data_IF_112960786044
#
_entry.id   IF_112960786044
#
_cell.length_a   1.000
_cell.length_b   1.000
_cell.length_c   1.000
_cell.angle_alpha   90.00
_cell.angle_beta   90.00
_cell.angle_gamma   90.00
#
_symmetry.space_group_name_H-M   'P 1'
#
loop_
_entity.id
_entity.type
_entity.pdbx_description
1 polymer ?
#
# COMPACT_ATOMS: atom_id res chain seq x y z
N UNK A 1 -16.09 -4.08 9.27
CA UNK A 1 -15.57 -4.08 8.45
C UNK A 1 -14.70 -5.13 8.56
N UNK A 2 -14.88 -6.24 8.12
CA UNK A 2 -13.35 -6.83 8.19
C UNK A 2 -12.72 -6.96 6.71
N UNK A 3 -11.35 -5.94 6.94
CA UNK A 3 -10.61 -5.67 6.21
C UNK A 3 -9.61 -6.70 5.62
N UNK A 4 -9.44 -8.14 6.76
CA UNK A 4 -8.50 -8.89 5.93
C UNK A 4 -9.23 -9.58 4.82
N UNK A 5 -10.38 -9.75 4.90
CA UNK A 5 -11.04 -10.07 3.40
C UNK A 5 -10.71 -9.66 2.15
N UNK A 6 -9.98 -8.08 2.12
CA UNK A 6 -10.45 -7.48 1.33
C UNK A 6 -8.84 -7.07 0.61
N UNK A 7 -8.27 -7.76 -0.46
CA UNK A 7 -6.83 -7.71 -0.96
C UNK A 7 -6.03 -7.81 0.09
N UNK A 8 -5.20 -6.96 0.35
CA UNK A 8 -3.46 -6.58 0.99
C UNK A 8 -3.88 -6.13 2.33
N UNK A 9 -5.52 -5.55 2.83
CA UNK A 9 -5.66 -5.13 3.80
C UNK A 9 -6.02 -6.41 4.72
N UNK A 10 -5.11 -6.71 5.80
CA UNK A 10 -5.21 -6.82 6.91
C UNK A 10 -5.01 -6.61 8.55
N UNK A 11 -5.71 -5.36 8.55
CA UNK A 11 -6.22 -4.76 9.90
C UNK A 11 -6.92 -5.40 10.71
N UNK A 12 -7.29 -5.81 11.00
CA UNK A 12 -8.63 -6.47 11.59
C UNK A 12 -8.79 -6.46 13.17
N UNK A 13 -9.53 -6.50 13.36
CA UNK A 13 -10.24 -6.52 15.41
C UNK A 13 -9.23 -7.34 16.09
N UNK A 14 -9.42 -8.87 15.61
CA UNK A 14 -8.40 -10.50 15.95
C UNK A 14 -6.58 -9.95 15.99
N UNK A 15 -6.26 -8.94 14.66
CA UNK A 15 -5.29 -8.80 14.75
C UNK A 15 -4.45 -7.38 15.52
N UNK A 16 -5.76 -6.45 16.05
CA UNK A 16 -5.47 -5.49 16.98
C UNK A 16 -5.61 -5.96 18.43
N UNK A 17 -6.59 -6.81 18.45
CA UNK A 17 -6.19 -7.57 20.07
C UNK A 17 -4.82 -8.08 20.05
N UNK A 18 -4.45 -9.14 19.36
CA UNK A 18 -3.02 -9.80 19.51
C UNK A 18 -2.25 -9.47 18.74
N UNK A 19 -1.89 -8.13 18.70
CA UNK A 19 -0.73 -7.63 17.67
C UNK A 19 0.54 -7.43 18.83
N UNK A 20 1.55 -8.50 19.18
CA UNK A 20 2.58 -8.00 20.02
C UNK A 20 4.02 -8.17 19.31
N UNK A 21 4.92 -7.93 20.05
CA UNK A 21 6.58 -8.07 19.36
C UNK A 21 6.75 -9.00 19.14
N UNK A 22 5.93 -10.51 19.63
CA UNK A 22 6.27 -11.87 19.59
C UNK A 22 5.03 -12.28 18.67
N UNK A 23 4.39 -11.52 17.83
CA UNK A 23 3.19 -12.62 17.58
C UNK A 23 3.71 -12.16 16.05
N UNK A 24 2.91 -13.30 14.98
CA UNK A 24 3.27 -13.71 13.86
C UNK A 24 3.23 -12.59 12.79
N UNK A 25 4.84 -12.31 12.28
CA UNK A 25 4.30 -11.24 11.16
C UNK A 25 3.58 -11.27 10.18
N UNK A 26 2.43 -10.23 10.31
CA UNK A 26 1.73 -10.32 9.29
C UNK A 26 1.30 -9.58 8.21
N UNK A 27 2.23 -8.45 7.93
CA UNK A 27 2.54 -7.52 6.65
C UNK A 27 4.36 -7.45 6.78
N UNK A 28 4.64 -7.50 5.48
CA UNK A 28 5.99 -7.05 5.08
C UNK A 28 5.65 -6.21 3.31
N UNK A 29 5.71 -5.15 3.38
CA UNK A 29 6.42 -4.37 2.15
C UNK A 29 7.84 -3.86 1.66
N UNK A 30 8.17 -4.48 0.86
CA UNK A 30 9.81 -4.87 -0.04
C UNK A 30 9.69 -3.94 -1.11
N UNK A 31 10.31 -2.36 -0.59
CA UNK A 31 10.61 -2.24 -2.16
C UNK A 31 11.91 -2.65 -2.69
N UNK A 32 11.85 -2.54 -4.07
CA UNK A 32 12.61 -3.41 -4.92
C UNK A 32 13.66 -2.63 -5.92
N UNK A 33 13.14 -1.03 -5.86
CA UNK A 33 13.61 -0.56 -7.13
C UNK A 33 13.38 0.98 -7.07
N UNK A 34 13.63 1.91 -7.61
CA UNK A 34 13.67 3.24 -7.13
C UNK A 34 13.59 3.49 -8.87
N UNK A 35 13.80 2.76 -9.92
CA UNK A 35 13.13 2.63 -10.94
C UNK A 35 12.16 3.34 -11.61
N UNK A 36 11.75 3.98 -12.27
CA UNK A 36 10.05 4.06 -12.84
C UNK A 36 9.77 4.36 -14.54
N UNK A 37 9.52 4.02 -14.89
CA UNK A 37 8.69 4.32 -16.47
C UNK A 37 8.24 5.60 -16.42
N UNK A 38 7.17 5.80 -15.83
CA UNK A 38 6.41 7.26 -14.95
C UNK A 38 7.02 7.86 -14.54
N UNK A 39 6.43 9.16 -14.69
CA UNK A 39 7.07 10.26 -13.96
C UNK A 39 5.86 11.75 -13.23
N UNK A 40 4.59 10.38 -12.58
CA UNK A 40 4.32 11.01 -11.98
C UNK A 40 4.52 11.78 -11.34
N UNK A 41 3.32 13.92 -11.01
CA UNK A 41 3.54 14.51 -10.65
C UNK A 41 3.40 14.56 -8.83
N UNK A 42 2.84 13.79 -8.35
CA UNK A 42 2.49 13.70 -6.76
C UNK A 42 3.66 12.46 -6.32
N UNK A 43 4.34 11.94 -7.26
CA UNK A 43 5.39 10.50 -7.00
C UNK A 43 6.13 11.08 -5.78
N UNK A 44 6.02 9.86 -4.52
CA UNK A 44 7.08 10.24 -3.84
C UNK A 44 7.85 9.06 -3.93
N UNK A 45 9.17 9.58 -4.86
CA UNK A 45 10.33 8.44 -5.16
C UNK A 45 10.98 8.14 -4.24
N UNK A 46 11.25 6.98 -3.80
CA UNK A 46 12.53 6.77 -2.86
C UNK A 46 13.87 6.81 -3.41
N UNK A 47 14.91 7.43 -3.31
CA UNK A 47 15.80 7.31 -4.01
C UNK A 47 16.68 5.99 -3.70
N UNK A 48 17.83 5.31 -4.88
CA UNK A 48 18.63 4.58 -4.75
C UNK A 48 18.56 3.62 -5.48
N UNK A 49 20.00 2.92 -5.29
CA UNK A 49 19.80 1.42 -6.64
C UNK A 49 18.64 0.39 -6.32
N UNK A 50 18.87 -0.41 -7.45
CA UNK A 50 17.59 -1.73 -7.05
C UNK A 50 18.41 -2.78 -5.97
N UNK A 51 17.57 -3.44 -4.88
CA UNK A 51 18.00 -4.08 -4.15
C UNK A 51 18.70 -4.97 -4.77
N UNK A 52 19.87 -5.93 -4.40
CA UNK A 52 20.76 -6.97 -4.56
C UNK A 52 19.73 -8.26 -4.19
N UNK A 53 19.21 -9.11 -5.49
CA UNK A 53 18.44 -10.23 -5.02
C UNK A 53 19.00 -10.76 -4.14
N UNK A 54 20.19 -11.47 -3.63
CA UNK A 54 20.24 -12.24 -2.47
C UNK A 54 19.89 -11.59 -1.52
N UNK A 55 20.22 -9.77 -1.12
CA UNK A 55 19.50 -9.67 0.33
C UNK A 55 17.92 -9.52 0.02
N UNK A 56 17.23 -9.19 -1.29
CA UNK A 56 15.93 -9.63 -1.11
C UNK A 56 15.59 -10.59 -0.44
N UNK A 57 16.41 -11.80 -1.23
CA UNK A 57 16.11 -13.06 -0.83
C UNK A 57 16.01 -13.60 0.82
N UNK A 58 17.01 -12.62 1.14
CA UNK A 58 16.97 -13.34 2.74
C UNK A 58 16.13 -12.14 3.31
N UNK A 59 15.67 -10.92 2.96
CA UNK A 59 14.46 -10.07 4.06
C UNK A 59 13.33 -11.42 4.09
N UNK A 60 13.28 -11.98 2.84
CA UNK A 60 12.24 -12.58 2.43
C UNK A 60 12.13 -14.06 3.63
N UNK A 61 13.29 -13.85 3.28
CA UNK A 61 13.59 -15.40 4.35
C UNK A 61 13.05 -15.57 6.21
N UNK A 62 13.99 -14.12 6.48
CA UNK A 62 14.00 -13.50 7.77
C UNK A 62 12.63 -13.30 8.09
N UNK A 63 11.90 -12.41 7.01
CA UNK A 63 10.80 -12.46 7.40
C UNK A 63 9.47 -13.65 7.35
N UNK A 64 9.79 -14.65 6.69
CA UNK A 64 9.06 -16.23 6.93
C UNK A 64 9.42 -16.94 8.01
N UNK A 65 10.66 -16.65 8.22
CA UNK A 65 10.74 -17.23 9.81
C UNK A 65 10.35 -16.84 10.94
N UNK A 66 9.59 -15.49 10.70
CA UNK A 66 8.90 -14.64 11.69
C UNK A 66 7.20 -14.82 11.64
N UNK A 67 7.21 -15.60 10.54
CA UNK A 67 5.97 -16.50 10.00
C UNK A 67 5.31 -15.54 9.62
N UNK A 68 5.36 -14.84 8.29
CA UNK A 68 5.02 -13.83 7.70
C UNK A 68 3.99 -14.54 6.82
N UNK A 69 2.74 -13.71 6.61
CA UNK A 69 1.44 -13.82 5.85
C UNK A 69 1.04 -12.93 4.92
N UNK A 70 1.34 -12.39 4.87
CA UNK A 70 1.26 -11.21 3.67
C UNK A 70 2.71 -10.44 3.08
N UNK A 71 2.91 -10.83 1.84
CA UNK A 71 3.60 -9.65 1.28
C UNK A 71 3.56 -8.90 0.18
N UNK A 72 3.73 -7.44 0.14
CA UNK A 72 3.52 -6.87 -1.01
C UNK A 72 4.77 -6.56 -1.68
N UNK A 73 5.29 -6.65 -2.84
CA UNK A 73 6.33 -5.98 -3.70
C UNK A 73 5.88 -4.27 -4.14
N UNK A 74 6.78 -3.22 -4.36
CA UNK A 74 6.81 -1.94 -4.50
C UNK A 74 7.96 -1.44 -5.29
N UNK A 75 7.78 -0.30 -4.91
CA UNK A 75 9.50 0.62 -5.21
C UNK A 75 8.88 1.87 -6.23
N UNK A 76 9.42 1.85 -7.02
CA UNK A 76 9.09 3.31 -8.35
C UNK A 76 8.07 2.19 -9.02
N UNK A 77 8.51 1.15 -10.18
CA UNK A 77 8.16 0.11 -10.76
C UNK A 77 8.60 -1.29 -10.54
N UNK A 78 7.92 -1.97 -9.89
CA UNK A 78 8.19 -3.31 -9.34
C UNK A 78 8.86 -4.15 -10.64
N UNK A 79 7.74 -4.12 -11.71
CA UNK A 79 7.78 -5.06 -12.98
C UNK A 79 9.17 -4.62 -13.86
N UNK A 80 9.83 -3.19 -13.60
CA UNK A 80 11.32 -3.24 -14.02
C UNK A 80 12.05 -4.20 -13.38
N UNK A 81 11.89 -4.66 -11.86
CA UNK A 81 12.95 -5.39 -11.47
C UNK A 81 12.68 -6.86 -12.50
N UNK A 82 14.27 -7.55 -12.77
CA UNK A 82 14.37 -8.36 -13.46
C UNK A 82 14.10 -9.77 -12.53
N UNK A 83 14.32 -9.92 -10.89
CA UNK A 83 14.27 -10.71 -10.21
C UNK A 83 12.86 -11.22 -9.63
N UNK A 84 11.90 -10.37 -9.97
CA UNK A 84 10.93 -9.96 -9.64
C UNK A 84 10.20 -11.61 -9.33
N UNK A 85 9.90 -12.06 -10.55
CA UNK A 85 8.98 -13.94 -10.58
C UNK A 85 9.97 -14.65 -9.25
N UNK A 86 11.32 -14.67 -9.34
CA UNK A 86 12.10 -15.48 -8.47
C UNK A 86 11.37 -15.07 -7.12
N UNK A 87 11.80 -14.20 -6.76
CA UNK A 87 10.89 -13.44 -5.35
C UNK A 87 9.59 -13.77 -5.07
N UNK A 88 8.71 -14.62 -5.75
CA UNK A 88 6.77 -13.97 -5.59
C UNK A 88 7.34 -15.87 -5.56
N UNK A 89 8.10 -16.33 -6.38
CA UNK A 89 8.23 -18.23 -5.72
C UNK A 89 8.63 -18.57 -4.58
N UNK A 90 10.18 -17.59 -4.01
CA UNK A 90 10.13 -17.78 -2.70
C UNK A 90 9.48 -17.78 -1.32
N UNK A 91 8.73 -16.51 -2.28
CA UNK A 91 7.53 -16.16 -1.10
C UNK A 91 6.71 -17.32 -0.97
N UNK A 92 6.20 -17.49 -1.95
CA UNK A 92 5.33 -18.48 -1.93
C UNK A 92 5.66 -20.34 -1.18
N UNK A 93 6.79 -20.36 -1.55
CA UNK A 93 7.65 -21.25 -1.49
C UNK A 93 7.95 -21.52 0.34
N UNK A 94 8.40 -20.20 1.23
CA UNK A 94 8.18 -20.21 2.61
C UNK A 94 6.96 -19.96 3.42
N UNK A 95 5.99 -20.22 2.25
CA UNK A 95 4.45 -20.43 2.99
C UNK A 95 3.47 -18.87 3.23
N UNK A 96 4.13 -18.06 2.37
CA UNK A 96 3.37 -16.93 2.66
C UNK A 96 2.34 -17.01 2.18
N UNK A 97 1.09 -16.50 2.71
CA UNK A 97 -0.24 -16.88 1.97
C UNK A 97 -0.97 -15.72 1.23
N UNK A 98 0.03 -14.57 0.65
CA UNK A 98 -0.88 -13.37 0.01
C UNK A 98 0.11 -12.76 -0.48
N UNK A 99 0.69 -12.45 -1.77
CA UNK A 99 1.59 -11.85 -2.58
C UNK A 99 0.89 -10.95 -3.17
N UNK A 100 1.39 -9.66 -3.12
CA UNK A 100 0.78 -8.35 -3.21
C UNK A 100 1.72 -7.90 -4.50
N UNK A 101 0.95 -7.22 -5.32
CA UNK A 101 2.02 -6.04 -6.35
C UNK A 101 1.86 -4.82 -6.19
N UNK A 102 2.45 -3.72 -5.69
CA UNK A 102 1.60 -1.90 -6.16
C UNK A 102 2.46 -2.03 -7.49
N UNK A 103 1.50 -1.26 -8.83
CA UNK A 103 2.39 -1.44 -10.37
C UNK A 103 1.45 -0.50 -10.61
N UNK A 104 2.42 0.38 -11.55
CA UNK A 104 1.71 1.28 -11.99
C UNK A 104 0.62 1.19 -13.58
N UNK A 105 0.68 -0.37 -13.66
CA UNK A 105 -0.10 -1.40 -14.59
C UNK A 105 0.16 -1.30 -15.96
N UNK A 106 1.72 -0.55 -16.65
CA UNK A 106 2.06 -0.45 -17.60
C UNK A 106 2.66 -1.91 -18.06
N UNK A 107 2.88 -3.09 -17.51
CA UNK A 107 3.77 -4.07 -17.79
C UNK A 107 2.99 -4.73 -19.27
N UNK A 108 3.09 -5.98 -19.89
CA UNK A 108 2.62 -6.84 -20.86
C UNK A 108 1.77 -7.27 -20.09
N UNK A 109 1.12 -7.91 -20.92
CA UNK A 109 -0.02 -9.25 -20.22
C UNK A 109 0.69 -10.54 -20.32
N UNK A 110 1.58 -10.70 -20.66
CA UNK A 110 2.35 -11.96 -20.65
C UNK A 110 3.44 -11.92 -19.36
N UNK A 111 4.06 -10.54 -18.84
CA UNK A 111 4.50 -10.68 -17.77
C UNK A 111 3.57 -10.47 -16.43
N UNK A 112 2.58 -10.12 -16.49
CA UNK A 112 1.85 -10.23 -15.67
C UNK A 112 0.94 -11.65 -15.92
N UNK A 113 0.79 -12.37 -16.49
CA UNK A 113 0.68 -13.62 -16.32
C UNK A 113 1.29 -13.98 -16.03
N UNK A 114 2.94 -14.01 -16.04
CA UNK A 114 4.02 -14.83 -15.83
C UNK A 114 3.68 -14.64 -13.95
N UNK A 115 3.59 -13.10 -13.78
CA UNK A 115 3.70 -13.10 -12.33
C UNK A 115 2.17 -13.77 -11.67
N UNK A 116 1.58 -13.72 -12.00
CA UNK A 116 -0.07 -14.63 -11.54
C UNK A 116 0.72 -16.26 -11.45
N UNK A 117 1.19 -16.78 -12.76
CA UNK A 117 1.74 -17.89 -12.49
C UNK A 117 2.83 -18.34 -11.01
N UNK A 118 3.56 -16.97 -11.33
CA UNK A 118 4.58 -17.45 -9.42
C UNK A 118 4.26 -17.35 -8.99
N UNK A 119 2.76 -17.10 -8.78
CA UNK A 119 1.93 -16.68 -7.39
C UNK A 119 1.23 -15.31 -6.85
N UNK A 120 1.66 -14.13 -7.42
CA UNK A 120 0.99 -13.16 -7.37
C UNK A 120 -0.62 -13.13 -6.86
N UNK A 121 -1.47 -13.01 -6.00
CA UNK A 121 -2.88 -13.11 -5.91
C UNK A 121 -3.44 -11.66 -5.65
N UNK A 122 -2.86 -10.62 -5.90
CA UNK A 122 -2.68 -9.25 -5.57
C UNK A 122 -2.68 -8.21 -6.15
N UNK A 123 -3.03 -7.25 -7.21
CA UNK A 123 -2.37 -6.02 -7.91
C UNK A 123 -3.16 -4.75 -7.55
N UNK A 124 -2.16 -4.01 -6.60
CA UNK A 124 -2.80 -2.59 -7.00
C UNK A 124 -2.30 -1.56 -7.61
N UNK A 125 -3.21 -1.35 -8.44
CA UNK A 125 -2.86 -0.55 -9.77
C UNK A 125 -3.24 0.96 -9.51
N UNK A 126 -2.13 2.01 -10.23
CA UNK A 126 -2.75 3.40 -10.24
C UNK A 126 -3.45 3.86 -10.75
N UNK A 127 -4.57 4.68 -10.80
CA UNK A 127 -5.19 4.60 -11.75
C UNK A 127 -5.94 6.61 -11.51
N UNK A 128 -5.29 7.52 -11.82
CA UNK A 128 -5.75 8.52 -11.47
C UNK A 128 -6.61 9.25 -12.50
N UNK A 129 -6.92 9.10 -13.15
CA UNK A 129 -7.66 9.83 -14.48
C UNK A 129 -8.56 8.58 -15.03
N UNK A 130 -9.68 9.36 -15.65
CA UNK A 130 -11.04 8.80 -16.76
C UNK A 130 -10.80 8.61 -17.97
N UNK A 131 -10.20 9.42 -18.55
CA UNK A 131 -9.49 9.74 -19.98
C UNK A 131 -8.01 9.72 -20.71
N UNK A 132 -7.84 9.68 -21.61
CA UNK A 132 -6.71 9.33 -22.23
C UNK A 132 -5.38 10.60 -21.83
N UNK A 133 -5.82 12.16 -22.22
CA UNK A 133 -5.62 13.08 -21.91
C UNK A 133 -4.66 13.25 -20.27
N UNK A 134 -5.72 13.08 -19.70
CA UNK A 134 -5.67 13.55 -18.09
C UNK A 134 -4.73 11.85 -17.55
N UNK A 135 -4.75 10.72 -17.98
CA UNK A 135 -4.08 9.73 -17.81
C UNK A 135 -2.75 9.65 -18.19
N UNK A 136 -2.27 10.12 -19.72
CA UNK A 136 -1.03 10.52 -20.45
C UNK A 136 -0.28 11.22 -19.04
N UNK A 137 -1.20 12.46 -18.86
CA UNK A 137 -0.17 13.63 -18.28
C UNK A 137 0.10 12.91 -16.82
N UNK A 138 -0.23 12.39 -16.00
CA UNK A 138 -0.74 11.69 -14.68
C UNK A 138 0.38 10.67 -15.00
N UNK A 139 0.87 9.95 -16.51
CA UNK A 139 1.94 9.16 -16.37
C UNK A 139 3.44 9.79 -16.92
N UNK A 140 3.29 11.02 -16.32
CA UNK A 140 4.65 12.07 -16.96
C UNK A 140 4.41 12.95 -18.42
N UNK A 141 3.38 12.72 -19.06
CA UNK A 141 3.41 13.22 -20.43
C UNK A 141 3.23 11.45 -21.40
N UNK A 142 3.54 10.16 -20.88
CA UNK A 142 4.02 9.33 -21.78
C UNK A 142 2.62 8.87 -22.45
N UNK A 143 2.70 9.10 -23.89
CA UNK A 143 1.51 9.03 -25.05
C UNK A 143 1.02 7.66 -25.02
N UNK A 144 -0.28 7.32 -24.60
CA UNK A 144 -0.77 6.10 -24.45
C UNK A 144 -0.71 5.47 -23.65
N UNK A 145 0.16 5.55 -22.26
CA UNK A 145 -0.01 5.17 -21.27
C UNK A 145 -1.20 5.10 -20.56
N UNK A 146 -2.02 5.60 -20.41
CA UNK A 146 -3.23 5.49 -19.87
C UNK A 146 -4.27 3.76 -20.98
N UNK A 147 -4.46 4.07 -22.14
CA UNK A 147 -4.91 2.70 -23.15
C UNK A 147 -4.30 1.54 -22.33
N UNK A 148 -3.11 1.53 -22.22
CA UNK A 148 -2.31 -0.20 -22.01
C UNK A 148 -2.81 -0.14 -19.95
N UNK A 149 -2.66 1.13 -19.24
CA UNK A 149 -3.14 1.13 -17.86
C UNK A 149 -4.39 0.45 -17.94
N UNK A 150 -5.84 0.94 -18.35
CA UNK A 150 -6.95 1.03 -18.36
C UNK A 150 -6.82 -0.69 -19.45
N UNK A 151 -6.66 -1.10 -20.38
CA UNK A 151 -6.43 -2.44 -20.63
C UNK A 151 -5.77 -3.31 -20.03
N UNK A 152 -4.61 -3.87 -19.06
CA UNK A 152 -4.12 -3.98 -18.18
C UNK A 152 -5.06 -4.68 -16.90
N UNK A 153 -6.05 -3.50 -16.78
CA UNK A 153 -7.04 -3.38 -15.30
C UNK A 153 -7.72 -4.21 -15.92
N UNK A 154 -8.33 -3.56 -16.80
CA UNK A 154 -10.02 -4.94 -17.03
C UNK A 154 -9.61 -6.30 -17.44
N UNK A 155 -8.30 -6.77 -18.55
CA UNK A 155 -8.03 -8.30 -18.40
C UNK A 155 -7.20 -8.50 -17.00
N UNK A 156 -6.67 -7.72 -16.08
CA UNK A 156 -6.42 -8.25 -14.49
C UNK A 156 -7.36 -8.65 -13.81
N UNK A 157 -8.52 -7.89 -13.51
CA UNK A 157 -10.11 -8.01 -13.04
C UNK A 157 -10.64 -9.19 -13.57
N UNK A 158 -10.43 -9.51 -14.62
CA UNK A 158 -10.96 -11.22 -14.95
C UNK A 158 -10.60 -12.11 -14.62
N UNK A 159 -9.11 -12.19 -13.74
CA UNK A 159 -8.47 -13.20 -13.95
C UNK A 159 -7.99 -13.22 -12.23
N UNK A 160 -7.84 -12.03 -11.97
CA UNK A 160 -6.92 -11.67 -10.37
C UNK A 160 -7.59 -10.45 -9.60
N UNK A 161 -6.97 -10.38 -8.22
CA UNK A 161 -7.68 -9.20 -7.08
C UNK A 161 -7.28 -8.18 -7.93
N UNK A 162 -8.02 -6.98 -8.11
CA UNK A 162 -7.32 -5.81 -8.64
C UNK A 162 -8.11 -4.69 -7.92
N UNK A 163 -7.47 -4.18 -6.79
CA UNK A 163 -7.40 -2.99 -6.41
C UNK A 163 -7.20 -1.61 -7.33
N UNK A 164 -7.99 -0.65 -7.62
CA UNK A 164 -7.28 0.33 -8.23
C UNK A 164 -7.31 1.31 -7.23
N UNK A 165 -6.20 1.77 -7.53
CA UNK A 165 -5.48 3.42 -6.22
C UNK A 165 -5.78 4.82 -6.87
N UNK A 166 -6.62 5.53 -6.32
CA UNK A 166 -7.08 6.93 -7.18
C UNK A 166 -6.02 7.91 -5.90
N UNK A 167 -5.06 8.15 -6.63
CA UNK A 167 -4.28 9.50 -6.00
C UNK A 167 -5.41 10.57 -5.87
N UNK A 168 -5.86 11.38 -5.31
CA UNK A 168 -6.52 12.87 -5.15
C UNK A 168 -5.41 13.58 -5.55
N UNK A 169 -5.84 14.70 -6.26
CA UNK A 169 -4.25 16.13 -6.30
C UNK A 169 -5.54 17.26 -6.75
N UNK A 170 -5.09 18.48 -6.60
CA UNK A 170 -5.95 19.34 -7.11
C UNK A 170 -6.31 19.54 -8.43
N UNK A 171 -5.57 18.77 -9.51
CA UNK A 171 -5.65 18.49 -10.52
C UNK A 171 -6.81 17.59 -11.29
N UNK A 172 -6.93 16.44 -10.40
CA UNK A 172 -7.72 15.47 -10.44
C UNK A 172 -8.96 15.64 -9.26
N UNK A 173 -9.22 16.28 -8.36
CA UNK A 173 -10.25 16.03 -7.23
C UNK A 173 -11.68 16.05 -8.08
N UNK A 174 -11.81 17.73 -8.76
CA UNK A 174 -13.15 17.90 -9.66
C UNK A 174 -13.65 16.81 -10.22
N UNK A 175 -12.80 15.80 -10.80
CA UNK A 175 -13.33 14.08 -11.34
C UNK A 175 -13.45 13.03 -10.56
N UNK A 176 -13.34 13.17 -9.34
CA UNK A 176 -12.94 12.02 -8.28
C UNK A 176 -14.71 10.87 -8.99
N UNK A 177 -15.56 11.53 -9.05
CA UNK A 177 -16.39 10.20 -8.95
C UNK A 177 -16.57 9.62 -10.90
N UNK A 178 -15.98 10.38 -11.54
CA UNK A 178 -15.77 10.07 -13.18
C UNK A 178 -14.69 8.97 -12.59
N UNK A 179 -13.52 8.64 -11.99
CA UNK A 179 -12.51 8.12 -12.02
C UNK A 179 -13.04 6.80 -11.88
N UNK A 180 -13.54 7.33 -10.61
CA UNK A 180 -14.35 6.20 -9.78
C UNK A 180 -15.42 5.10 -10.92
N UNK A 181 -16.49 5.36 -11.44
CA UNK A 181 -16.56 4.99 -12.39
C UNK A 181 -16.14 4.17 -13.35
N UNK A 182 -15.45 5.07 -13.85
CA UNK A 182 -14.20 4.25 -14.80
C UNK A 182 -13.55 3.36 -14.66
N UNK A 183 -12.64 3.25 -13.31
CA UNK A 183 -12.21 2.75 -12.89
C UNK A 183 -13.33 1.14 -12.53
N UNK A 184 -14.72 1.73 -12.16
CA UNK A 184 -15.80 0.31 -12.07
C UNK A 184 -16.04 0.02 -12.85
N UNK A 185 -15.88 0.40 -14.40
CA UNK A 185 -16.15 0.09 -15.75
C UNK A 185 -15.29 -1.02 -15.99
N UNK A 186 -14.01 -1.47 -15.60
CA UNK A 186 -13.26 -2.09 -15.76
C UNK A 186 -13.11 -3.21 -14.68
N UNK A 187 -14.28 -3.75 -14.27
CA UNK A 187 -14.39 -4.98 -13.58
C UNK A 187 -13.89 -5.08 -12.12
N UNK A 188 -13.00 -4.32 -11.62
CA UNK A 188 -12.15 -4.15 -10.54
C UNK A 188 -12.70 -4.42 -9.17
N UNK A 189 -12.04 -5.55 -8.18
CA UNK A 189 -12.15 -5.78 -7.23
C UNK A 189 -12.71 -4.88 -6.01
N UNK A 190 -11.52 -3.55 -5.81
CA UNK A 190 -11.89 -3.03 -4.97
C UNK A 190 -11.22 -1.64 -5.32
N UNK A 191 -12.08 -0.48 -5.17
CA UNK A 191 -11.57 0.79 -5.48
C UNK A 191 -10.93 1.93 -4.27
N UNK A 192 -9.61 1.92 -4.12
CA UNK A 192 -8.98 3.16 -2.93
C UNK A 192 -8.84 4.68 -3.28
N UNK A 193 -8.97 5.24 -2.62
CA UNK A 193 -9.26 7.27 -2.50
C UNK A 193 -8.46 7.32 -1.65
N UNK A 194 -6.79 7.76 -2.20
CA UNK A 194 -6.22 8.68 -0.82
C UNK A 194 -5.51 9.80 -1.92
N UNK A 195 -5.71 10.66 -0.75
CA UNK A 195 -4.81 12.65 -0.66
C UNK A 195 -3.20 12.15 -1.02
N UNK A 196 -3.33 12.78 -1.99
CA UNK A 196 -1.85 13.17 -2.33
C UNK A 196 -0.96 13.61 -0.53
N UNK A 197 0.14 13.26 0.09
CA UNK A 197 1.13 13.82 0.71
C UNK A 197 1.05 15.18 0.76
N UNK A 198 1.50 15.96 -0.93
CA UNK A 198 2.12 16.95 -0.76
C UNK A 198 0.71 18.10 -0.87
N UNK A 199 -0.20 17.54 -1.17
CA UNK A 199 -1.13 19.09 -1.06
C UNK A 199 -2.26 18.81 0.09
N UNK A 200 -1.65 17.91 0.80
CA UNK A 200 -2.31 18.68 2.33
C UNK A 200 -3.51 18.15 2.36
N UNK A 201 -4.00 19.24 3.58
CA UNK A 201 -5.57 18.78 3.89
C UNK A 201 -6.89 19.64 3.11
N UNK A 202 -6.32 20.36 2.05
CA UNK A 202 -7.46 21.46 1.26
C UNK A 202 -8.13 20.66 -0.09
N UNK A 203 -8.15 19.23 -0.15
CA UNK A 203 -8.60 18.46 -0.93
C UNK A 203 -9.98 18.14 -0.68
N UNK A 204 -11.22 18.83 -1.84
CA UNK A 204 -12.45 18.50 -1.75
C UNK A 204 -13.31 17.55 -1.31
N UNK A 205 -14.79 17.60 -0.43
CA UNK A 205 -15.25 16.65 -0.27
C UNK A 205 -15.59 15.61 -1.51
N UNK A 206 -15.11 14.19 -1.44
CA UNK A 206 -15.43 13.39 -2.60
C UNK A 206 -17.04 13.13 -1.84
N UNK A 207 -17.74 13.16 -3.69
CA UNK A 207 -19.34 12.64 -3.92
C UNK A 207 -19.18 11.46 -4.45
N UNK A 208 -19.69 10.33 -3.95
CA UNK A 208 -20.01 9.35 -4.83
C UNK A 208 -21.41 8.39 -4.75
N UNK A 209 -21.56 7.93 -5.75
CA UNK A 209 -22.81 7.41 -5.48
C UNK A 209 -23.22 6.41 -4.40
N UNK A 210 -24.31 6.07 -4.11
CA UNK A 210 -24.95 4.60 -2.94
C UNK A 210 -24.24 3.48 -3.95
N UNK A 211 -24.78 3.53 -5.02
CA UNK A 211 -24.42 2.32 -5.69
C UNK A 211 -22.74 1.53 -5.86
N UNK A 212 -21.94 2.53 -5.86
CA UNK A 212 -21.06 2.35 -5.72
C UNK A 212 -19.91 2.22 -4.18
N UNK A 213 -20.72 3.05 -3.35
CA UNK A 213 -20.21 2.81 -1.77
C UNK A 213 -20.77 1.43 -1.75
N UNK A 214 -21.34 1.09 -1.80
CA UNK A 214 -22.03 -0.10 -2.03
C UNK A 214 -21.56 -1.60 -1.96
N UNK A 215 -20.68 -1.48 -3.10
CA UNK A 215 -20.12 -2.40 -3.94
C UNK A 215 -18.89 -2.73 -3.42
N UNK A 216 -18.07 -1.28 -3.17
CA UNK A 216 -16.92 -1.01 -2.84
C UNK A 216 -16.19 -0.85 -1.54
N UNK A 217 -15.86 -1.73 -0.41
CA UNK A 217 -15.66 -1.39 1.26
C UNK A 217 -14.90 -0.45 1.35
N UNK A 218 -13.61 -0.86 0.81
CA UNK A 218 -12.45 0.48 0.85
C UNK A 218 -12.86 1.65 0.42
N UNK A 219 -13.93 2.12 -0.39
CA UNK A 219 -14.52 3.34 -0.80
C UNK A 219 -14.82 3.64 -0.12
N UNK A 220 -16.07 3.12 0.37
CA UNK A 220 -17.25 3.37 1.36
C UNK A 220 -16.73 3.71 2.84
N UNK A 221 -15.37 2.96 3.29
CA UNK A 221 -14.92 3.38 4.35
C UNK A 221 -13.96 4.91 4.57
N UNK A 222 -13.69 5.24 3.13
CA UNK A 222 -12.89 6.42 2.77
C UNK A 222 -14.21 7.44 2.51
N UNK A 223 -14.95 7.01 2.07
CA UNK A 223 -15.99 8.23 1.47
C UNK A 223 -16.75 8.46 2.92
N UNK A 224 -16.74 7.78 3.51
CA UNK A 224 -17.71 7.77 5.25
C UNK A 224 -16.74 8.71 6.35
N UNK A 225 -15.41 8.77 6.02
CA UNK A 225 -14.23 9.50 6.53
C UNK A 225 -14.60 11.23 6.04
N UNK A 226 -14.69 11.14 5.05
CA UNK A 226 -14.50 12.24 3.85
C UNK A 226 -16.25 13.35 4.11
N UNK A 227 -16.95 12.39 4.28
CA UNK A 227 -18.44 12.86 4.60
C UNK A 227 -18.65 13.30 6.20
N UNK A 228 -17.80 12.70 7.10
CA UNK A 228 -17.61 12.52 8.26
C UNK A 228 -16.78 14.08 9.02
N UNK A 229 -16.07 14.63 7.70
CA UNK A 229 -14.78 15.27 8.06
C UNK A 229 -14.25 14.75 9.31
N UNK A 230 -13.96 14.13 9.24
CA UNK A 230 -12.63 12.97 9.70
C UNK A 230 -11.55 13.11 8.75
N UNK A 231 -11.11 13.05 7.39
CA UNK A 231 -10.43 13.24 6.89
C UNK A 231 -9.79 11.73 6.71
N UNK A 232 -8.82 12.14 5.72
CA UNK A 232 -7.93 10.23 5.21
C UNK A 232 -6.89 10.40 5.96
N UNK A 233 -6.35 11.66 6.43
CA UNK A 233 -4.77 11.59 7.06
C UNK A 233 -5.17 12.46 8.21
N UNK A 234 -3.94 12.74 9.20
CA UNK A 234 -3.56 12.96 10.53
C UNK A 234 -4.10 12.49 11.46
N UNK A 235 -3.84 12.80 13.02
CA UNK A 235 -4.42 12.35 14.04
C UNK A 235 -4.13 10.98 14.52
N UNK A 236 -2.65 10.74 14.29
CA UNK A 236 -1.93 9.40 15.01
C UNK A 236 -2.58 9.68 16.20
N UNK A 237 -2.95 8.13 16.91
CA UNK A 237 -2.60 7.36 18.49
C UNK A 237 -1.06 7.81 18.76
N UNK A 238 -1.23 7.96 19.99
CA UNK A 238 0.35 8.36 20.70
C UNK A 238 1.58 7.43 20.32
N UNK A 239 1.11 6.03 20.20
CA UNK A 239 1.65 5.10 19.86
C UNK A 239 1.09 3.84 18.55
N UNK A 240 1.85 3.60 18.23
CA UNK A 240 1.36 2.73 16.80
C UNK A 240 1.81 1.19 16.76
N UNK A 241 1.07 0.70 16.96
CA UNK A 241 0.84 -0.78 17.32
C UNK A 241 1.16 -1.80 16.16
N UNK A 242 0.84 -0.79 14.52
CA UNK A 242 0.86 -1.86 13.48
C UNK A 242 2.78 -1.94 12.98
N UNK A 243 3.08 -0.87 13.93
CA UNK A 243 4.90 -1.39 13.85
C UNK A 243 5.62 -2.61 14.40
N UNK A 244 4.29 -3.32 15.07
CA UNK A 244 4.82 -4.29 15.77
C UNK A 244 4.69 -5.89 15.18
N UNK A 245 3.80 -5.90 13.74
CA UNK A 245 3.69 -7.04 13.03
C UNK A 245 3.70 -6.65 11.51
N UNK A 246 3.93 -5.47 11.27
CA UNK A 246 3.71 -4.59 9.70
C UNK A 246 5.38 -4.15 9.75
N UNK A 247 5.69 -4.30 8.42
CA UNK A 247 6.88 -4.01 8.15
C UNK A 247 6.80 -3.06 6.50
N UNK A 248 8.10 -2.00 6.61
CA UNK A 248 8.26 -1.60 5.39
C UNK A 248 9.67 -2.06 5.25
N UNK A 249 10.41 -1.98 4.12
CA UNK A 249 11.80 -2.37 3.57
C UNK A 249 12.35 -1.56 2.80
N UNK A 250 13.72 -1.20 2.98
CA UNK A 250 14.31 -0.95 1.27
C UNK A 250 15.55 -0.68 1.79
N UNK A 251 16.35 -1.79 0.72
CA UNK A 251 17.72 -1.95 0.86
C UNK A 251 17.75 -2.87 2.41
N UNK A 252 19.04 -2.43 3.32
CA UNK A 252 19.31 -3.17 4.52
C UNK A 252 18.27 -2.41 5.53
N UNK A 253 17.63 -1.51 5.42
CA UNK A 253 16.61 -0.98 6.41
C UNK A 253 14.93 -1.23 6.50
N UNK A 254 14.98 -1.27 8.05
CA UNK A 254 13.70 -1.64 7.87
C UNK A 254 12.61 -0.43 8.67
N UNK A 255 11.82 -0.01 8.42
CA UNK A 255 11.27 1.32 8.66
C UNK A 255 9.16 0.82 9.52
N UNK A 256 8.62 2.03 10.24
CA UNK A 256 7.47 2.06 10.58
C UNK A 256 6.57 1.52 9.88
N UNK A 257 6.45 2.17 8.90
CA UNK A 257 5.57 2.10 7.52
C UNK A 257 6.32 2.73 6.31
N UNK A 258 5.35 1.88 5.08
CA UNK A 258 5.69 2.42 4.11
C UNK A 258 5.55 4.15 3.51
N UNK A 259 4.41 4.80 4.15
CA UNK A 259 4.11 6.23 4.36
C UNK A 259 5.61 6.99 4.93
N UNK A 260 5.94 6.03 6.50
CA UNK A 260 6.63 7.09 6.81
C UNK A 260 8.47 7.11 6.49
N UNK A 261 8.70 5.92 5.45
CA UNK A 261 9.55 5.48 4.67
C UNK A 261 9.45 6.87 3.56
N UNK A 262 8.31 6.86 2.76
CA UNK A 262 8.01 7.80 1.36
C UNK A 262 7.74 9.24 2.20
N UNK A 263 7.56 9.61 2.98
CA UNK A 263 8.12 10.93 3.61
C UNK A 263 9.36 11.43 4.27
N UNK A 264 10.23 10.87 3.65
CA UNK A 264 11.93 11.10 4.52
C UNK A 264 12.34 10.73 5.79
N UNK A 265 11.05 9.74 6.40
CA UNK A 265 11.59 9.19 8.26
C UNK A 265 12.78 8.12 7.96
N UNK A 266 13.42 8.40 9.37
CA UNK A 266 14.41 7.66 9.70
C UNK A 266 14.30 6.36 9.70
N UNK A 267 15.06 5.13 9.24
CA UNK A 267 14.68 3.84 9.33
C UNK A 267 14.86 3.76 11.24
N UNK A 268 13.98 2.39 11.33
CA UNK A 268 14.18 2.12 12.69
C UNK A 268 15.34 0.94 13.03
N UNK A 269 15.96 0.85 12.07
CA UNK A 269 16.94 0.15 12.02
C UNK A 269 17.26 -0.43 10.94
N UNK A 270 18.32 -1.93 11.19
CA UNK A 270 18.76 -2.64 9.96
C UNK A 270 18.33 -4.24 10.13
N UNK A 271 17.66 -4.41 8.74
CA UNK A 271 16.92 -6.19 9.01
C UNK A 271 18.03 -7.07 9.59
N UNK A 272 17.73 -7.80 10.10
CA UNK A 272 18.46 -8.97 11.23
C UNK A 272 17.64 -9.68 12.00
N UNK A 273 18.11 -10.40 12.81
CA UNK A 273 17.82 -11.04 13.82
C UNK A 273 17.08 -10.05 15.30
N UNK A 274 17.84 -8.77 15.11
CA UNK A 274 17.15 -8.01 16.35
C UNK A 274 16.35 -7.07 15.98
N UNK A 275 15.54 -7.14 14.51
CA UNK A 275 14.76 -6.54 13.94
C UNK A 275 13.64 -5.90 14.83
N UNK A 276 12.77 -6.93 15.79
CA UNK A 276 11.69 -7.30 16.40
C UNK A 276 11.69 -6.49 17.29
N UNK A 277 13.02 -6.39 18.01
CA UNK A 277 12.86 -5.87 19.33
C UNK A 277 13.65 -4.21 19.48
N UNK A 278 14.07 -3.89 17.96
CA UNK A 278 14.29 -2.35 17.56
C UNK A 278 12.66 -1.98 17.62
N UNK A 279 11.95 -2.75 17.01
CA UNK A 279 10.24 -2.40 16.61
C UNK A 279 9.58 -2.30 17.85
N UNK A 280 9.73 -3.05 18.53
CA UNK A 280 9.15 -3.38 20.19
C UNK A 280 9.59 -1.94 20.73
N UNK A 281 11.42 -1.36 21.05
CA UNK A 281 11.49 -0.31 21.26
C UNK A 281 11.00 1.30 20.90
N UNK A 282 10.73 0.80 19.42
CA UNK A 282 10.05 2.44 18.70
C UNK A 282 8.95 2.08 19.08
N UNK A 283 7.53 1.21 19.25
CA UNK A 283 6.65 1.30 19.71
C UNK A 283 6.40 1.77 21.11
N UNK A 284 7.18 1.12 22.05
CA UNK A 284 7.36 1.96 22.94
C UNK A 284 7.89 3.46 23.64
N UNK A 285 8.70 4.03 22.77
CA UNK A 285 9.59 5.42 22.95
C UNK A 285 8.96 6.27 22.24
N UNK A 286 8.36 6.01 20.67
CA UNK A 286 7.93 7.10 19.74
C UNK A 286 7.02 7.59 20.15
N UNK A 287 6.69 9.23 20.05
CA UNK A 287 5.42 9.28 20.25
C UNK A 287 4.46 10.01 18.36
N UNK A 288 4.26 9.36 18.42
CA UNK A 288 3.52 9.56 16.70
C UNK A 288 2.98 11.07 16.87
N UNK A 289 2.37 11.66 17.61
CA UNK A 289 1.55 12.49 18.02
C UNK A 289 2.53 13.83 18.14
N UNK A 290 3.69 13.73 18.35
CA UNK A 290 5.16 14.79 18.28
C UNK A 290 5.48 14.82 16.86
N UNK A 291 5.98 13.72 15.90
CA UNK A 291 6.85 13.40 15.42
C UNK A 291 5.68 14.09 13.97
N UNK A 292 6.34 14.72 13.22
CA UNK A 292 5.96 15.21 12.07
C UNK A 292 5.17 14.48 10.97
N UNK A 293 6.06 13.73 10.26
CA UNK A 293 5.75 12.57 9.62
C UNK A 293 4.31 11.81 9.58
N UNK A 294 4.37 11.42 11.17
CA UNK A 294 3.01 10.44 11.57
C UNK A 294 1.73 11.66 11.96
N UNK A 295 1.75 12.75 12.66
CA UNK A 295 0.84 13.51 12.44
C UNK A 295 0.59 13.96 11.84
N UNK A 296 0.90 14.57 10.48
CA UNK A 296 0.51 14.96 9.29
C UNK A 296 0.11 13.99 7.96
N UNK A 297 0.40 11.92 8.33
CA UNK A 297 0.58 12.04 7.14
C UNK A 297 -0.45 10.20 7.69
N UNK A 298 -0.72 10.12 8.39
CA UNK A 298 -1.21 9.06 9.17
C UNK A 298 -2.35 8.71 8.57
N UNK A 299 -2.81 7.60 8.26
CA UNK A 299 -4.14 7.28 7.44
C UNK A 299 -5.33 6.60 8.71
N UNK A 300 -6.28 7.34 8.75
CA UNK A 300 -7.42 6.93 9.38
C UNK A 300 -7.61 5.31 9.90
N UNK A 301 -7.63 4.79 8.92
CA UNK A 301 -7.44 2.82 9.01
C UNK A 301 -6.78 2.46 10.27
N UNK A 302 -5.52 3.25 9.46
CA UNK A 302 -4.29 2.96 10.74
C UNK A 302 -4.61 3.69 11.84
N UNK A 303 -5.36 4.27 12.09
CA UNK A 303 -5.50 5.40 13.28
C UNK A 303 -6.66 4.18 14.31
N UNK A 304 -7.59 3.92 13.41
CA UNK A 304 -8.37 2.61 13.75
C UNK A 304 -8.37 2.10 14.19
N UNK A 305 -7.12 1.39 13.48
CA UNK A 305 -6.26 0.24 14.19
C UNK A 305 -5.91 0.24 15.61
N UNK A 306 -5.01 1.33 15.74
CA UNK A 306 -4.32 1.44 16.53
C UNK A 306 -5.24 2.01 18.16
N UNK A 307 -6.30 2.68 17.77
CA UNK A 307 -7.05 2.92 18.89
C UNK A 307 -8.00 2.03 19.60
N UNK A 308 -8.33 0.90 18.26
CA UNK A 308 -8.98 -0.49 19.02
C UNK A 308 -7.52 -1.42 19.84
N UNK A 309 -6.56 -1.51 19.03
CA UNK A 309 -5.17 -2.06 19.67
C UNK A 309 -5.10 -1.52 21.20
N UNK A 310 -5.15 -0.28 21.25
CA UNK A 310 -5.18 0.63 22.61
C UNK A 310 -5.98 0.53 23.78
N UNK A 311 -7.54 -0.18 22.96
CA UNK A 311 -8.62 -0.56 23.77
C UNK A 311 -9.04 -1.91 24.18
N UNK A 312 -8.17 -2.55 23.09
CA UNK A 312 -7.78 -4.28 24.00
C UNK A 312 -7.10 -4.24 24.86
N UNK A 313 -6.13 -3.62 24.85
CA UNK A 313 -5.11 -3.72 25.97
C UNK A 313 -5.34 -2.83 26.98
N UNK A 314 -5.83 -1.78 27.47
CA UNK A 314 -5.74 -1.25 28.22
C UNK A 314 -7.26 -2.11 29.46
N UNK A 315 -7.53 -3.07 28.89
CA UNK A 315 -8.59 -3.59 29.99
C UNK A 315 -8.14 -4.92 30.37
N UNK A 316 -6.71 -5.44 30.02
CA UNK A 316 -6.26 -6.64 30.80
C UNK A 316 -5.14 -5.78 31.97
#
# INVERSE_FOLDING_TARGET
>A
MNLSRIGFYTLTDDRARNATSTSQMMRGELILSSRCNFKCPYCRSVGGPDIDIEKAKEIINLWADEGLKNIRFSGGEPTLYSGLNELVELARLRGVERVALSTNGSASEEQYQSLIDSGVDDFSISLDACCAEDGDKMAGGRKGAFGVVAENIRWLSAVSYVTVGVVLTVANAGKTEQIIKFADSLGVSDIRVIPAAQEGQTLPTISVSDELINKYPILAYRENNFRTGRKVRGGPTRRCAIVLDDMAAMGDNHYPCIIYMREGGQPIGKIGTGMRQERQRWHETHDCTQDMICAGNCLEVCVDYNTKHESFNQRN
#
